data_IF_016371697532
#
_entry.id   IF_016371697532
#
_cell.length_a   1.000
_cell.length_b   1.000
_cell.length_c   1.000
_cell.angle_alpha   90.00
_cell.angle_beta   90.00
_cell.angle_gamma   90.00
#
_symmetry.space_group_name_H-M   'P 1'
#
loop_
_entity.id
_entity.type
_entity.pdbx_description
1 polymer ?
#
# COMPACT_ATOMS: atom_id res chain seq x y z
N UNK A 1 -8.55 3.17 -21.33
CA UNK A 1 -8.70 3.05 -19.61
C UNK A 1 -7.67 1.47 -19.05
N UNK A 2 -6.89 1.83 -18.67
CA UNK A 2 -5.98 0.57 -18.12
C UNK A 2 -6.75 -0.11 -16.66
N UNK A 3 -7.93 -0.55 -17.13
CA UNK A 3 -8.65 -1.43 -15.66
C UNK A 3 -8.17 -2.48 -15.49
N UNK A 4 -6.42 -2.56 -15.85
CA UNK A 4 -6.25 -4.42 -15.27
C UNK A 4 -6.02 -4.32 -13.96
N UNK A 5 -5.30 -3.36 -12.51
CA UNK A 5 -4.80 -3.77 -11.47
C UNK A 5 -5.12 -2.64 -10.78
N UNK A 6 -6.43 -2.28 -10.11
CA UNK A 6 -6.76 -0.94 -9.17
C UNK A 6 -6.64 -2.08 -7.90
N UNK A 7 -6.44 -1.43 -6.42
CA UNK A 7 -6.25 -2.22 -5.03
C UNK A 7 -7.84 -2.36 -5.09
N UNK A 8 -8.48 -1.41 -5.23
CA UNK A 8 -9.90 -1.28 -4.88
C UNK A 8 -10.82 -2.39 -5.55
N UNK A 9 -10.32 -2.61 -7.03
CA UNK A 9 -10.83 -3.74 -7.87
C UNK A 9 -10.51 -5.15 -7.57
N UNK A 10 -8.84 -4.93 -6.98
CA UNK A 10 -8.54 -6.48 -6.74
C UNK A 10 -9.33 -6.51 -5.02
N UNK A 11 -9.56 -5.43 -4.54
CA UNK A 11 -10.72 -5.84 -3.06
C UNK A 11 -11.83 -6.43 -3.12
N UNK A 12 -12.48 -5.58 -4.24
CA UNK A 12 -13.57 -6.05 -4.23
C UNK A 12 -14.29 -7.34 -5.03
N UNK A 13 -12.80 -7.44 -5.41
CA UNK A 13 -12.96 -8.66 -6.50
C UNK A 13 -12.72 -9.97 -5.48
N UNK A 14 -11.60 -9.67 -4.62
CA UNK A 14 -11.30 -10.94 -3.21
C UNK A 14 -12.83 -10.85 -2.16
N UNK A 15 -13.26 -10.26 -2.26
CA UNK A 15 -14.81 -9.98 -1.45
C UNK A 15 -15.56 -11.02 -1.96
N UNK A 16 -16.04 -10.64 -3.15
CA UNK A 16 -16.45 -11.70 -4.04
C UNK A 16 -16.59 -12.66 -4.07
N UNK A 17 -15.06 -13.23 -3.80
CA UNK A 17 -14.26 -14.84 -3.63
C UNK A 17 -15.12 -14.97 -2.89
N UNK A 18 -14.84 -14.56 -1.60
CA UNK A 18 -15.18 -14.97 -0.40
C UNK A 18 -16.76 -15.27 0.18
N UNK A 19 -17.53 -14.53 -0.48
CA UNK A 19 -18.93 -14.62 -0.78
C UNK A 19 -19.55 -16.01 -1.56
N UNK A 20 -18.64 -16.24 -2.84
CA UNK A 20 -19.34 -16.87 -3.38
C UNK A 20 -18.52 -18.39 -2.63
N UNK A 21 -17.34 -18.51 -2.00
CA UNK A 21 -16.60 -19.49 -0.89
C UNK A 21 -17.60 -19.94 0.13
N UNK A 22 -18.69 -19.52 0.69
CA UNK A 22 -19.40 -18.96 1.46
C UNK A 22 -20.64 -19.81 1.25
N UNK A 23 -21.04 -20.23 -0.19
CA UNK A 23 -21.81 -21.07 -0.19
C UNK A 23 -22.00 -22.44 -0.20
N UNK A 24 -22.83 -22.96 0.39
CA UNK A 24 -23.38 -24.16 0.64
C UNK A 24 -23.21 -25.10 -0.72
N UNK A 25 -23.85 -24.59 -1.79
CA UNK A 25 -23.68 -25.49 -3.27
C UNK A 25 -22.53 -25.10 -3.98
N UNK A 26 -21.87 -24.91 -3.44
CA UNK A 26 -20.10 -24.87 -4.62
C UNK A 26 -19.55 -26.22 -4.59
N UNK A 27 -19.51 -27.04 -5.98
CA UNK A 27 -18.35 -27.52 -6.27
C UNK A 27 -17.14 -27.65 -5.91
N UNK A 28 -16.07 -28.81 -5.23
CA UNK A 28 -14.75 -28.68 -4.77
C UNK A 28 -13.83 -28.52 -5.69
N UNK A 29 -13.95 -28.27 -6.88
CA UNK A 29 -13.22 -27.57 -7.96
C UNK A 29 -13.25 -26.48 -8.33
N UNK A 30 -14.53 -25.99 -8.32
CA UNK A 30 -15.08 -24.33 -8.19
C UNK A 30 -14.49 -23.83 -6.79
N UNK A 31 -14.07 -24.72 -6.03
CA UNK A 31 -14.00 -23.62 -3.99
C UNK A 31 -12.58 -23.88 -4.44
N UNK A 32 -11.63 -24.70 -5.20
CA UNK A 32 -10.33 -24.97 -5.16
C UNK A 32 -9.66 -23.56 -6.31
N UNK A 33 -10.37 -23.22 -7.54
CA UNK A 33 -10.01 -21.80 -7.73
C UNK A 33 -10.33 -20.81 -7.25
N UNK A 34 -11.19 -20.88 -6.90
CA UNK A 34 -11.73 -19.32 -6.41
C UNK A 34 -10.90 -19.08 -5.04
N UNK A 35 -10.45 -20.49 -4.43
CA UNK A 35 -9.26 -20.42 -3.30
C UNK A 35 -7.55 -19.99 -3.77
N UNK A 36 -7.27 -20.62 -4.96
CA UNK A 36 -6.33 -20.18 -5.50
C UNK A 36 -6.34 -18.87 -6.13
N UNK A 37 -7.36 -18.13 -6.31
CA UNK A 37 -7.37 -16.83 -7.05
C UNK A 37 -7.46 -16.03 -5.58
N UNK A 38 -8.24 -16.10 -4.59
CA UNK A 38 -8.01 -15.53 -3.17
C UNK A 38 -6.17 -15.00 -3.05
N UNK A 39 -6.08 -16.52 -2.91
CA UNK A 39 -4.70 -16.22 -2.24
C UNK A 39 -3.67 -15.33 -3.37
N UNK A 40 -4.25 -15.39 -4.37
CA UNK A 40 -3.09 -14.26 -5.78
C UNK A 40 -3.37 -12.73 -5.69
N UNK A 41 -4.89 -12.77 -5.20
CA UNK A 41 -5.29 -11.63 -4.99
C UNK A 41 -4.59 -10.77 -3.51
N UNK A 42 -4.83 -11.71 -2.48
CA UNK A 42 -4.00 -11.52 -1.39
C UNK A 42 -2.75 -10.75 -1.24
N UNK A 43 -1.93 -11.87 -1.73
CA UNK A 43 -0.78 -11.08 -2.52
C UNK A 43 -0.03 -10.14 -2.92
N UNK A 44 -1.45 -9.37 -4.15
CA UNK A 44 -1.40 -8.16 -4.61
C UNK A 44 -1.63 -7.15 -3.81
N UNK A 45 -2.36 -7.18 -2.83
CA UNK A 45 -3.27 -6.53 -2.00
C UNK A 45 -2.17 -6.10 -1.02
N UNK A 46 -1.43 -6.91 -0.48
CA UNK A 46 -0.23 -6.86 0.60
C UNK A 46 0.54 -6.61 -0.08
N UNK A 47 1.06 -6.55 -1.69
CA UNK A 47 2.30 -5.65 -1.74
C UNK A 47 2.13 -4.41 -1.96
N UNK A 48 0.85 -3.80 -2.40
CA UNK A 48 0.56 -2.82 -2.75
C UNK A 48 0.78 -1.86 -1.61
N UNK A 49 0.29 -2.30 -0.10
CA UNK A 49 0.34 -1.57 1.20
C UNK A 49 1.09 -2.20 1.13
N UNK A 50 2.70 -2.72 1.19
CA UNK A 50 3.93 -2.45 1.56
C UNK A 50 4.52 -1.53 0.94
N UNK A 51 4.21 -1.00 -0.37
CA UNK A 51 4.96 -0.27 -1.46
C UNK A 51 3.80 1.05 -0.68
N UNK A 52 2.97 1.89 -0.69
CA UNK A 52 2.45 2.63 0.50
C UNK A 52 2.87 3.12 1.57
N UNK A 53 3.14 2.33 2.18
CA UNK A 53 3.72 1.74 3.79
C UNK A 53 5.06 2.88 3.57
N UNK A 54 6.17 2.21 2.47
CA UNK A 54 7.22 2.33 2.74
C UNK A 54 6.99 3.88 1.93
N UNK A 55 6.36 4.26 0.88
CA UNK A 55 6.45 5.15 0.59
C UNK A 55 5.65 6.33 1.64
N UNK A 56 5.22 6.50 2.63
CA UNK A 56 5.09 7.26 3.67
C UNK A 56 6.11 7.46 4.78
N UNK A 57 6.74 6.32 4.96
CA UNK A 57 8.32 5.97 5.91
C UNK A 57 9.00 7.18 5.06
N UNK A 58 9.33 7.25 4.01
CA UNK A 58 10.22 8.19 3.01
C UNK A 58 9.97 9.42 3.35
N UNK A 59 8.78 9.78 3.10
CA UNK A 59 7.41 11.07 3.37
C UNK A 59 8.31 11.62 4.79
N UNK A 60 7.61 10.71 6.08
CA UNK A 60 7.91 11.41 7.57
C UNK A 60 10.01 11.60 7.49
N UNK A 61 10.40 10.91 7.05
CA UNK A 61 11.87 11.11 7.23
C UNK A 61 12.23 12.10 6.23
N UNK A 62 11.84 12.38 5.45
CA UNK A 62 12.30 13.74 4.84
C UNK A 62 11.88 14.73 4.85
N UNK A 63 10.25 15.00 5.83
CA UNK A 63 10.45 15.43 6.43
C UNK A 63 10.84 16.10 7.98
N UNK A 64 11.18 15.09 8.42
CA UNK A 64 12.46 15.44 9.07
C UNK A 64 13.44 15.83 9.18
N UNK A 65 14.11 15.63 8.13
CA UNK A 65 15.18 15.83 7.68
C UNK A 65 15.31 17.14 7.48
N UNK A 66 14.02 17.90 6.56
CA UNK A 66 13.93 19.00 6.26
C UNK A 66 13.51 19.95 7.52
N UNK A 67 12.79 19.42 8.91
CA UNK A 67 12.55 20.45 10.00
C UNK A 67 14.04 20.50 10.11
N UNK A 68 14.71 19.59 10.60
CA UNK A 68 16.31 19.64 10.74
C UNK A 68 17.18 20.44 10.14
N UNK A 69 17.18 20.82 8.71
CA UNK A 69 17.75 22.07 8.12
C UNK A 69 17.14 23.05 8.63
N UNK A 70 16.02 23.04 8.67
CA UNK A 70 15.56 24.68 8.69
C UNK A 70 15.79 24.78 10.56
N UNK A 71 15.66 24.26 11.55
CA UNK A 71 16.51 24.68 12.64
C UNK A 71 17.77 24.72 13.10
N UNK A 72 18.46 24.22 11.76
CA UNK A 72 19.75 25.02 11.63
C UNK A 72 20.24 26.03 11.06
N UNK A 73 18.88 26.55 10.34
CA UNK A 73 19.50 27.92 9.66
C UNK A 73 18.76 29.54 10.83
N UNK A 74 19.92 28.96 12.15
CA UNK A 74 19.64 30.05 12.82
C UNK A 74 20.87 31.02 12.76
N UNK A 75 20.75 32.27 11.80
CA UNK A 75 21.28 33.47 11.96
C UNK A 75 22.91 33.14 12.09
N UNK A 76 23.85 32.97 10.94
CA UNK A 76 24.65 32.94 10.16
C UNK A 76 24.78 34.38 9.59
N UNK A 77 24.47 35.20 9.56
CA UNK A 77 24.21 36.48 9.22
C UNK A 77 25.14 37.48 9.74
N UNK A 78 25.36 37.39 11.30
CA UNK A 78 26.29 38.07 11.92
C UNK A 78 28.11 37.54 12.77
N UNK A 79 28.59 37.03 11.66
CA UNK A 79 29.87 37.03 11.40
C UNK A 79 30.26 37.80 10.34
N UNK A 80 29.77 39.18 10.48
CA UNK A 80 31.11 40.45 9.76
C UNK A 80 32.07 40.40 11.18
N UNK A 81 33.33 40.32 10.75
CA UNK A 81 34.08 41.53 11.76
C UNK A 81 34.43 41.20 13.23
N UNK A 82 35.71 40.10 13.26
CA UNK A 82 36.88 40.96 14.17
C UNK A 82 37.97 39.94 13.60
#
# INVERSE_FOLDING_TARGET
MKETKSFENALKKLESITRKLENEDISLDESMELFEEGIRLVRFLQTKLNEVERKVEILIKESEEKFRLEEFKEDTEDIEEI
#
